data_IF_600298606290
#
_entry.id   IF_600298606290
#
_cell.length_a   1.000
_cell.length_b   1.000
_cell.length_c   1.000
_cell.angle_alpha   90.00
_cell.angle_beta   90.00
_cell.angle_gamma   90.00
#
_symmetry.space_group_name_H-M   'P 1'
#
loop_
_entity.id
_entity.type
_entity.pdbx_description
1 polymer ?
#
# COMPACT_ATOMS: atom_id res chain seq x y z
N UNK A 1 -11.89 -1.29 5.41
CA UNK A 1 -10.91 -3.09 5.77
C UNK A 1 -12.69 -4.01 5.87
N UNK A 2 -13.07 -3.29 7.07
CA UNK A 2 -13.90 -4.81 7.79
C UNK A 2 -15.48 -5.31 6.96
N UNK A 3 -15.71 -4.07 6.27
CA UNK A 3 -16.52 -4.15 5.56
C UNK A 3 -16.24 -5.27 4.12
N UNK A 4 -15.33 -4.90 3.65
CA UNK A 4 -15.08 -5.79 2.38
C UNK A 4 -14.05 -7.30 3.05
N UNK A 5 -14.04 -7.33 4.05
CA UNK A 5 -13.74 -8.62 4.84
C UNK A 5 -14.83 -9.57 4.75
N UNK A 6 -16.02 -9.12 5.15
CA UNK A 6 -17.65 -10.02 5.56
C UNK A 6 -17.85 -10.29 3.87
N UNK A 7 -17.25 -9.68 3.05
CA UNK A 7 -17.98 -9.85 1.61
C UNK A 7 -16.85 -10.56 1.32
N UNK A 8 -15.90 -10.40 1.20
CA UNK A 8 -14.66 -11.41 0.42
C UNK A 8 -13.76 -12.32 1.01
N UNK A 9 -13.79 -12.57 2.54
CA UNK A 9 -13.13 -13.45 3.24
C UNK A 9 -14.03 -14.35 4.08
N UNK A 10 -15.03 -13.59 4.60
CA UNK A 10 -15.53 -14.34 5.78
C UNK A 10 -16.73 -15.80 5.98
N UNK A 11 -17.04 -15.81 4.26
CA UNK A 11 -18.01 -16.89 3.69
C UNK A 11 -17.58 -17.76 2.91
N UNK A 12 -16.03 -17.52 2.39
CA UNK A 12 -15.41 -18.56 1.65
C UNK A 12 -14.32 -18.83 2.32
N UNK A 13 -13.95 -20.54 3.00
CA UNK A 13 -13.50 -21.41 3.49
C UNK A 13 -12.10 -21.44 2.43
N UNK A 14 -11.46 -21.23 1.86
CA UNK A 14 -10.44 -21.31 1.30
C UNK A 14 -9.54 -19.83 1.35
N UNK A 15 -10.64 -18.53 1.32
CA UNK A 15 -10.02 -17.15 1.43
C UNK A 15 -9.78 -17.08 2.88
N UNK A 16 -10.91 -17.80 3.54
CA UNK A 16 -10.43 -17.41 5.52
C UNK A 16 -9.36 -18.41 5.58
N UNK A 17 -9.22 -19.72 5.56
CA UNK A 17 -7.89 -20.31 5.30
C UNK A 17 -6.84 -19.56 5.13
N UNK A 18 -6.46 -19.07 3.65
CA UNK A 18 -5.74 -18.03 3.41
C UNK A 18 -5.35 -16.76 4.03
N UNK A 19 -6.45 -16.42 4.87
CA UNK A 19 -6.45 -15.03 5.49
C UNK A 19 -6.16 -15.73 7.25
N UNK A 20 -6.19 -16.31 8.05
CA UNK A 20 -5.39 -16.97 8.62
C UNK A 20 -4.18 -17.28 9.13
N UNK A 21 -3.36 -17.68 7.92
CA UNK A 21 -2.31 -17.85 7.54
C UNK A 21 -1.48 -16.98 6.94
N UNK A 22 -2.47 -15.17 6.92
CA UNK A 22 -1.30 -14.08 6.76
C UNK A 22 -1.25 -13.45 8.01
N UNK A 23 -2.54 -12.92 8.87
CA UNK A 23 -3.15 -12.15 9.43
C UNK A 23 -3.30 -12.83 10.99
N UNK A 24 -3.25 -13.87 11.29
CA UNK A 24 -3.75 -14.53 12.32
C UNK A 24 -5.16 -15.13 12.24
N UNK A 25 -5.81 -15.33 13.50
CA UNK A 25 -6.95 -16.37 14.10
C UNK A 25 -7.40 -15.23 14.87
N UNK A 26 -8.62 -14.58 13.90
CA UNK A 26 -9.57 -13.67 13.67
C UNK A 26 -10.42 -13.53 14.83
N UNK A 27 -10.76 -15.32 15.48
CA UNK A 27 -11.85 -15.76 16.79
C UNK A 27 -11.47 -15.13 17.87
N UNK A 28 -9.89 -14.52 17.88
CA UNK A 28 -9.42 -14.11 19.22
C UNK A 28 -10.65 -13.26 19.96
N UNK A 29 -10.88 -12.70 21.41
CA UNK A 29 -12.26 -11.53 21.00
C UNK A 29 -11.47 -10.18 21.01
N UNK A 30 -12.16 -9.29 20.57
CA UNK A 30 -11.79 -8.84 19.99
C UNK A 30 -12.06 -7.49 21.15
N UNK A 31 -12.55 -7.20 21.76
CA UNK A 31 -12.80 -6.44 23.14
C UNK A 31 -11.44 -6.64 23.69
N UNK A 32 -11.45 -7.75 24.14
CA UNK A 32 -10.17 -8.16 24.96
C UNK A 32 -8.83 -7.61 24.27
N UNK A 33 -9.03 -8.35 22.92
CA UNK A 33 -7.41 -7.64 21.60
C UNK A 33 -7.38 -6.18 21.46
N UNK A 34 -8.09 -5.41 22.07
CA UNK A 34 -7.96 -4.09 21.94
C UNK A 34 -7.70 -3.55 23.00
N UNK A 35 -7.91 -3.76 24.36
CA UNK A 35 -7.71 -3.63 25.66
C UNK A 35 -6.18 -4.43 26.16
N UNK A 36 -5.98 -5.64 25.70
CA UNK A 36 -4.58 -5.68 25.37
C UNK A 36 -3.86 -4.58 25.02
N UNK A 37 -4.00 -4.12 23.60
CA UNK A 37 -3.09 -3.73 22.81
C UNK A 37 -3.30 -1.85 23.32
N UNK A 38 -4.31 -1.25 24.03
CA UNK A 38 -4.37 -0.22 24.79
C UNK A 38 -3.65 0.03 26.17
N UNK A 39 -2.94 -1.24 26.67
CA UNK A 39 -2.60 -1.41 28.02
C UNK A 39 -1.07 -1.30 27.52
N UNK A 40 -0.48 -2.07 26.71
CA UNK A 40 0.71 -2.60 26.20
C UNK A 40 1.15 -2.09 25.24
N UNK A 41 0.31 -1.40 24.43
CA UNK A 41 1.13 -1.15 23.05
C UNK A 41 1.72 -2.28 21.75
N UNK A 42 2.16 -1.67 20.89
CA UNK A 42 2.74 -2.86 19.52
C UNK A 42 3.70 -3.39 20.17
N UNK A 43 4.16 -4.32 20.04
CA UNK A 43 5.60 -4.94 20.32
C UNK A 43 6.92 -4.04 19.26
N UNK A 44 8.00 -3.75 20.14
CA UNK A 44 8.92 -3.25 19.44
C UNK A 44 9.43 -3.38 17.71
N UNK A 45 9.40 -4.69 17.56
CA UNK A 45 9.82 -5.38 16.03
C UNK A 45 8.26 -5.44 15.32
N UNK A 46 7.39 -4.73 15.44
CA UNK A 46 5.73 -4.64 14.50
C UNK A 46 5.92 -4.09 13.17
N UNK A 47 6.72 -3.46 12.97
CA UNK A 47 7.08 -3.07 11.58
C UNK A 47 7.72 -4.36 10.83
N UNK A 48 7.80 -5.33 11.02
CA UNK A 48 9.05 -6.42 10.54
C UNK A 48 7.13 -7.35 9.99
N UNK A 49 5.94 -7.21 10.25
CA UNK A 49 4.86 -7.45 9.91
C UNK A 49 3.94 -6.90 9.96
N UNK A 50 3.72 -5.95 10.35
CA UNK A 50 2.74 -4.80 10.32
C UNK A 50 2.88 -4.02 9.67
N UNK A 51 2.06 -3.04 9.13
CA UNK A 51 1.79 -1.86 8.24
C UNK A 51 1.49 -0.54 8.84
N UNK A 52 1.04 -0.68 10.37
CA UNK A 52 0.73 0.23 11.48
C UNK A 52 1.13 -0.38 12.84
N UNK A 53 1.59 0.21 13.57
CA UNK A 53 1.36 -0.22 15.16
C UNK A 53 -0.09 -0.49 15.43
N UNK A 54 -1.17 0.44 15.31
CA UNK A 54 -2.42 -0.59 15.74
C UNK A 54 -2.80 -1.90 15.36
N UNK A 55 -2.17 -2.12 13.97
CA UNK A 55 -2.68 -3.09 13.11
C UNK A 55 -2.20 -4.60 13.99
N UNK A 56 -0.80 -4.59 14.86
CA UNK A 56 -1.02 -5.57 16.20
C UNK A 56 -1.91 -5.95 17.11
N UNK A 57 -2.66 -5.16 16.93
CA UNK A 57 -4.35 -5.02 18.28
C UNK A 57 -5.13 -6.07 18.08
N UNK A 58 -5.48 -6.81 16.30
CA UNK A 58 -6.32 -7.74 16.18
C UNK A 58 -5.86 -8.29 14.75
N UNK A 59 -6.15 -9.17 14.38
CA UNK A 59 -6.18 -9.77 13.08
C UNK A 59 -7.35 -9.09 12.10
N UNK A 60 -8.03 -8.70 12.29
CA UNK A 60 -9.62 -7.78 11.37
C UNK A 60 -8.72 -6.08 11.66
N UNK A 61 -8.13 -5.78 12.40
CA UNK A 61 -7.74 -4.79 12.19
C UNK A 61 -5.97 -4.41 11.05
N UNK A 62 -5.31 -5.42 11.60
CA UNK A 62 -4.33 -5.95 10.45
C UNK A 62 -4.68 -6.10 9.20
N UNK A 63 -5.83 -6.78 8.98
CA UNK A 63 -6.75 -6.48 7.70
C UNK A 63 -6.98 -5.09 7.22
N UNK A 64 -7.48 -4.30 8.10
CA UNK A 64 -7.96 -3.29 7.83
C UNK A 64 -7.40 -1.84 7.84
N UNK A 65 -6.34 -2.03 8.39
CA UNK A 65 -4.88 -1.07 7.52
C UNK A 65 -4.45 -1.78 6.45
N UNK A 66 -4.21 -3.15 6.47
CA UNK A 66 -3.55 -3.70 5.24
C UNK A 66 -4.65 -2.81 3.87
N UNK A 67 -5.42 -3.24 3.85
CA UNK A 67 -6.93 -2.82 3.07
C UNK A 67 -6.52 -1.34 3.04
N UNK A 68 -7.00 -0.37 3.52
CA UNK A 68 -6.60 0.90 3.49
C UNK A 68 -5.38 1.05 2.70
N UNK A 69 -4.67 0.43 3.00
CA UNK A 69 -2.62 0.73 2.77
C UNK A 69 -3.00 0.49 1.06
N UNK A 70 -3.60 -0.90 0.68
CA UNK A 70 -3.62 -1.04 -0.55
C UNK A 70 -4.47 0.10 -1.40
N UNK A 71 -4.88 0.74 -1.16
CA UNK A 71 -6.23 1.38 -1.68
C UNK A 71 -5.24 3.07 -1.52
N UNK A 72 -4.42 3.46 -0.97
CA UNK A 72 -3.65 4.42 -1.10
C UNK A 72 -2.93 4.46 -2.30
N UNK A 73 -1.98 3.68 -1.98
CA UNK A 73 -0.90 2.89 -3.20
C UNK A 73 -1.92 3.18 -4.17
N UNK A 74 -2.51 2.01 -4.83
CA UNK A 74 -3.82 2.27 -5.77
C UNK A 74 -3.88 3.64 -6.38
N UNK A 75 -4.84 4.14 -5.21
CA UNK A 75 -4.96 5.27 -5.55
C UNK A 75 -4.22 6.79 -6.41
N UNK A 76 -3.19 6.46 -5.78
CA UNK A 76 -2.20 7.53 -5.74
C UNK A 76 -1.06 6.96 -7.42
N UNK A 77 -0.79 6.03 -7.18
CA UNK A 77 -0.47 5.22 -8.47
C UNK A 77 -1.12 5.86 -9.78
N UNK A 78 -2.86 5.57 -9.94
CA UNK A 78 -3.66 6.09 -10.72
C UNK A 78 -3.52 7.42 -10.91
N UNK A 79 -3.76 8.41 -9.66
CA UNK A 79 -2.94 9.82 -9.61
C UNK A 79 -1.79 10.25 -10.67
N UNK A 80 -0.80 9.36 -10.08
CA UNK A 80 0.55 9.83 -10.82
C UNK A 80 0.40 9.48 -12.24
N UNK A 81 -0.42 8.04 -12.91
CA UNK A 81 -0.52 7.95 -13.76
C UNK A 81 -1.82 8.94 -14.91
N UNK A 82 -2.50 9.64 -13.97
CA UNK A 82 -3.40 11.12 -14.42
C UNK A 82 -2.59 12.07 -15.19
N UNK A 83 -1.76 12.09 -14.51
CA UNK A 83 -0.60 13.65 -14.69
C UNK A 83 0.42 13.05 -15.44
N UNK A 84 0.34 11.85 -15.85
CA UNK A 84 1.10 11.41 -17.03
C UNK A 84 2.77 11.46 -16.44
N UNK A 85 2.74 11.67 -15.02
CA UNK A 85 4.35 11.16 -14.25
C UNK A 85 4.81 10.32 -14.60
N UNK A 86 5.88 10.28 -15.43
CA UNK A 86 6.68 8.81 -15.60
C UNK A 86 7.53 8.36 -14.46
N UNK A 87 6.94 7.24 -13.56
CA UNK A 87 7.22 6.54 -12.34
C UNK A 87 8.83 6.06 -12.96
N UNK A 88 8.85 5.84 -14.51
CA UNK A 88 10.15 4.33 -14.69
C UNK A 88 11.70 5.96 -15.09
N UNK A 89 11.21 6.91 -14.71
CA UNK A 89 12.51 7.48 -15.25
C UNK A 89 12.86 8.55 -14.23
N UNK A 90 13.31 7.45 -13.16
CA UNK A 90 14.83 7.63 -12.50
C UNK A 90 15.20 6.94 -12.02
N UNK A 91 16.07 7.17 -13.37
CA UNK A 91 17.12 5.96 -12.92
C UNK A 91 18.45 6.85 -13.42
N UNK A 92 19.58 7.06 -13.40
CA UNK A 92 20.46 8.08 -13.93
C UNK A 92 20.60 7.70 -15.08
N UNK A 93 20.65 9.08 -15.09
CA UNK A 93 19.92 9.60 -16.91
C UNK A 93 21.73 9.08 -17.46
N UNK A 94 21.56 8.09 -18.30
CA UNK A 94 22.84 8.04 -19.51
C UNK A 94 23.01 9.64 -20.35
N UNK A 95 24.09 10.49 -20.64
CA UNK A 95 24.35 11.71 -21.04
C UNK A 95 23.40 11.21 -22.76
N UNK A 96 22.64 12.22 -22.51
CA UNK A 96 21.71 12.54 -23.91
C UNK A 96 19.59 12.14 -24.05
N UNK A 97 19.58 11.52 -23.20
CA UNK A 97 17.85 11.17 -23.50
C UNK A 97 16.72 12.03 -22.90
N UNK A 98 17.50 13.85 -22.56
CA UNK A 98 16.32 14.37 -22.26
C UNK A 98 15.51 14.93 -23.31
N UNK A 99 14.26 14.74 -23.19
CA UNK A 99 13.49 15.47 -24.19
C UNK A 99 13.89 17.20 -24.41
N UNK A 100 14.06 17.63 -25.90
CA UNK A 100 14.70 19.14 -25.75
C UNK A 100 13.51 20.00 -26.01
N UNK A 101 12.49 19.72 -25.43
CA UNK A 101 11.89 20.98 -25.14
C UNK A 101 10.64 20.58 -23.74
N UNK A 102 10.80 22.03 -23.57
CA UNK A 102 9.36 22.26 -22.71
C UNK A 102 7.52 22.54 -23.18
N UNK A 103 7.03 21.67 -23.16
CA UNK A 103 6.01 21.78 -23.65
C UNK A 103 5.10 22.12 -22.33
N UNK A 104 5.04 23.73 -21.86
CA UNK A 104 4.07 24.36 -21.29
C UNK A 104 3.18 25.22 -22.65
N UNK A 105 2.20 24.49 -22.52
CA UNK A 105 0.88 25.28 -23.13
C UNK A 105 0.49 24.04 -23.86
N UNK A 106 -0.34 22.89 -23.46
CA UNK A 106 -1.04 22.11 -23.94
C UNK A 106 -1.66 21.48 -22.57
N UNK A 107 -3.47 21.44 -22.25
CA UNK A 107 -4.34 21.14 -21.33
C UNK A 107 -4.09 20.15 -22.40
N UNK A 108 -3.72 18.54 -21.72
CA UNK A 108 -3.72 16.92 -21.33
C UNK A 108 -5.74 16.99 -21.20
N UNK A 109 -5.89 16.64 -21.88
CA UNK A 109 -7.61 15.77 -20.80
C UNK A 109 -6.86 14.52 -19.94
N UNK A 110 -7.19 14.59 -18.79
CA UNK A 110 -7.33 13.75 -17.96
C UNK A 110 -6.95 12.47 -18.33
N UNK A 111 -6.44 11.19 -18.60
CA UNK A 111 -6.22 10.18 -19.18
C UNK A 111 -7.74 9.42 -18.36
N UNK A 112 -8.63 8.75 -19.29
CA UNK A 112 -9.75 7.73 -19.14
C UNK A 112 -9.17 6.71 -18.49
N UNK A 113 -9.78 6.33 -17.59
CA UNK A 113 -9.76 5.28 -16.73
C UNK A 113 -9.32 4.09 -17.29
N UNK A 114 -7.89 3.58 -17.60
CA UNK A 114 -7.58 2.81 -18.91
C UNK A 114 -7.83 1.71 -18.19
N UNK A 115 -8.60 0.78 -19.62
CA UNK A 115 -8.76 -0.59 -18.67
C UNK A 115 -7.77 -1.18 -18.23
N UNK A 116 -8.30 -1.83 -16.61
CA UNK A 116 -7.35 -2.21 -15.87
C UNK A 116 -6.48 -3.62 -16.68
N UNK A 117 -5.26 -2.75 -16.57
CA UNK A 117 -4.57 -4.02 -17.32
C UNK A 117 -4.13 -5.20 -15.92
N UNK A 118 -4.27 -6.25 -16.03
CA UNK A 118 -4.01 -7.03 -14.87
C UNK A 118 -2.39 -6.90 -15.01
N UNK A 119 -2.02 -6.96 -14.03
CA UNK A 119 -0.32 -6.78 -13.71
C UNK A 119 0.08 -7.40 -12.34
N UNK A 120 1.05 -8.09 -11.69
CA UNK A 120 1.31 -8.40 -10.67
C UNK A 120 1.88 -7.17 -9.96
N UNK A 121 1.05 -7.45 -8.22
CA UNK A 121 1.15 -6.67 -7.45
C UNK A 121 2.60 -6.65 -6.97
N UNK A 122 4.11 -7.06 -7.57
CA UNK A 122 4.75 -6.78 -7.62
C UNK A 122 5.23 -5.62 -7.97
N UNK A 123 5.12 -5.44 -9.19
CA UNK A 123 4.84 -4.13 -10.31
C UNK A 123 4.31 -2.69 -9.59
N UNK A 124 3.05 -3.20 -8.86
CA UNK A 124 2.05 -2.14 -8.39
C UNK A 124 2.75 -1.50 -7.23
N UNK A 125 3.80 -2.54 -6.49
CA UNK A 125 4.46 -2.38 -5.52
C UNK A 125 5.87 -1.94 -5.78
N UNK A 126 6.45 -2.31 -7.00
CA UNK A 126 7.85 -1.30 -7.52
C UNK A 126 7.82 0.15 -7.51
N UNK A 127 6.35 0.44 -8.37
CA UNK A 127 6.20 1.53 -8.29
C UNK A 127 5.97 2.56 -7.14
N UNK A 128 5.26 2.23 -6.68
CA UNK A 128 5.17 2.69 -4.62
C UNK A 128 6.34 2.71 -4.40
N UNK A 129 7.09 2.09 -4.32
CA UNK A 129 8.39 2.32 -3.43
C UNK A 129 8.88 3.52 -4.26
N UNK A 130 9.14 3.36 -5.22
CA UNK A 130 10.05 4.68 -6.03
C UNK A 130 9.27 5.97 -5.92
N UNK A 131 7.77 5.86 -5.31
CA UNK A 131 7.44 7.27 -5.59
C UNK A 131 7.01 7.48 -3.86
N UNK A 132 7.10 6.78 -2.55
CA UNK A 132 7.39 7.34 -1.71
C UNK A 132 8.56 7.78 -1.37
N UNK A 133 9.16 6.70 -1.57
CA UNK A 133 10.87 7.56 -1.57
C UNK A 133 11.36 8.81 -2.12
N UNK A 134 10.75 8.61 -2.91
CA UNK A 134 10.84 10.00 -4.02
C UNK A 134 10.22 11.67 -2.57
N UNK A 135 9.37 10.80 -2.60
CA UNK A 135 8.92 12.00 -1.59
C UNK A 135 9.01 12.61 -0.51
N UNK A 136 9.26 10.98 0.19
CA UNK A 136 10.09 11.00 1.76
C UNK A 136 11.21 11.84 1.38
N UNK A 137 12.47 11.97 0.13
CA UNK A 137 13.43 12.83 0.17
C UNK A 137 13.25 14.00 -0.05
N UNK A 138 12.27 14.36 -1.05
CA UNK A 138 11.58 15.93 -1.07
C UNK A 138 11.19 16.59 0.08
N UNK A 139 10.51 16.05 1.18
CA UNK A 139 10.27 16.20 2.44
C UNK A 139 11.49 16.66 3.31
N UNK A 140 12.30 15.28 3.76
CA UNK A 140 13.88 15.93 4.04
C UNK A 140 14.58 17.15 3.06
N UNK A 141 14.60 17.29 2.15
CA UNK A 141 15.13 18.43 1.68
C UNK A 141 14.91 19.26 2.19
N UNK A 142 12.94 19.84 2.23
CA UNK A 142 12.76 20.89 2.78
C UNK A 142 12.60 21.04 3.95
N UNK A 143 13.33 19.90 5.47
CA UNK A 143 13.07 20.31 6.69
C UNK A 143 11.75 19.43 7.52
N UNK A 144 11.40 18.72 6.44
CA UNK A 144 9.98 18.08 6.92
C UNK A 144 9.95 16.71 7.08
N UNK A 145 9.68 16.30 7.95
CA UNK A 145 9.72 14.66 8.29
C UNK A 145 8.62 14.12 7.00
N UNK A 146 9.30 12.48 7.09
CA UNK A 146 9.15 11.64 5.59
C UNK A 146 7.48 11.62 5.83
N UNK A 147 6.66 11.92 4.53
CA UNK A 147 5.29 11.90 4.36
C UNK A 147 4.73 10.81 4.47
N UNK A 148 5.36 9.39 4.00
CA UNK A 148 4.85 8.31 4.11
C UNK A 148 5.98 8.03 5.22
N UNK A 149 5.86 7.51 6.60
CA UNK A 149 6.42 6.82 7.49
C UNK A 149 6.40 5.16 7.95
N UNK A 150 6.16 4.56 6.35
CA UNK A 150 5.31 3.64 6.96
C UNK A 150 6.25 2.37 6.13
N UNK A 151 6.88 1.00 7.00
CA UNK A 151 8.23 0.28 6.55
C UNK A 151 6.80 -1.10 5.51
N UNK A 152 6.72 -0.99 4.49
CA UNK A 152 6.84 -2.73 3.54
C UNK A 152 7.43 -3.50 3.90
N UNK A 153 7.53 -4.74 4.96
CA UNK A 153 8.36 -5.38 4.87
C UNK A 153 7.66 -6.45 3.71
N UNK A 154 8.40 -7.67 3.99
CA UNK A 154 7.97 -8.69 2.53
C UNK A 154 6.59 -9.53 3.30
N UNK A 155 6.54 -9.52 4.61
CA UNK A 155 5.43 -10.11 5.20
C UNK A 155 4.33 -9.15 5.27
N UNK A 156 4.04 -8.04 4.90
CA UNK A 156 3.41 -6.91 4.90
C UNK A 156 3.12 -6.55 3.27
N UNK A 157 3.85 -6.86 2.47
CA UNK A 157 3.88 -6.65 0.55
C UNK A 157 2.94 -8.20 0.70
N UNK A 158 3.52 -9.86 0.95
CA UNK A 158 2.29 -10.55 0.84
C UNK A 158 0.73 -10.33 1.10
N UNK A 159 0.72 -9.64 2.21
CA UNK A 159 -0.29 -9.60 2.79
C UNK A 159 -1.44 -8.41 1.49
N UNK A 160 -0.41 -7.37 1.34
CA UNK A 160 -1.39 -6.37 -0.16
C UNK A 160 -1.39 -7.30 -0.90
N UNK A 161 -0.20 -7.98 -1.73
CA UNK A 161 -1.09 -8.94 -2.53
C UNK A 161 -1.99 -9.98 -2.30
N UNK A 162 -1.96 -10.34 -1.11
CA UNK A 162 -3.63 -11.10 -0.83
C UNK A 162 -4.88 -10.41 -0.83
N UNK A 163 -4.44 -8.45 -0.57
CA UNK A 163 -5.95 -7.98 -0.99
C UNK A 163 -6.25 -7.48 -2.00
N UNK A 164 -4.99 -6.97 -2.65
CA UNK A 164 -4.88 -7.36 -4.18
C UNK A 164 -5.89 -8.48 -5.15
N UNK A 165 -5.35 -9.48 -5.07
CA UNK A 165 -5.55 -10.80 -5.43
C UNK A 165 -7.23 -11.20 -5.24
N UNK A 166 -7.80 -10.50 -4.09
CA UNK A 166 -9.60 -10.73 -4.01
C UNK A 166 -9.86 -9.29 -4.41
N UNK A 167 -9.75 -8.30 -5.18
CA UNK A 167 -10.27 -7.28 -6.10
C UNK A 167 -9.48 -7.82 -7.77
N UNK A 168 -9.09 -8.39 -8.03
CA UNK A 168 -8.80 -8.62 -9.14
C UNK A 168 -9.28 -9.81 -10.31
#
# INVERSE_FOLDING_TARGET
>A
GHYYWDRLVRDDPAYLSAFRALFGDERTDYEQALQAYYANGAPPDWQQRHISAYATSHPWEDWAETFAHHLHITDTLEMVHALNLPLGRLETVGDGDLPRADTGGHLQPAPGDPDPVQEPFERILARWLVLSEASNSINRCMGLPDLYPFVISEVSARKLAFVNDLLT
#
